data_IF_675543414217
#
_entry.id   IF_675543414217
#
_cell.length_a   1.000
_cell.length_b   1.000
_cell.length_c   1.000
_cell.angle_alpha   90.00
_cell.angle_beta   90.00
_cell.angle_gamma   90.00
#
_symmetry.space_group_name_H-M   'P 1'
#
loop_
_entity.id
_entity.type
_entity.pdbx_description
1 polymer ?
#
# COMPACT_ATOMS: atom_id res chain seq x y z
N UNK A 1 10.22 18.10 1.56
CA UNK A 1 9.26 17.69 2.44
C UNK A 1 8.86 17.06 3.04
N UNK A 2 8.92 16.46 4.26
CA UNK A 2 8.37 14.79 4.72
C UNK A 2 6.44 14.93 4.63
N UNK A 3 6.55 14.19 3.11
CA UNK A 3 5.00 13.53 2.95
C UNK A 3 4.61 12.62 4.30
N UNK A 4 3.97 12.91 4.76
CA UNK A 4 3.15 12.15 6.20
C UNK A 4 2.76 10.88 5.41
N UNK A 5 2.76 9.43 5.27
CA UNK A 5 1.97 9.01 5.30
C UNK A 5 0.42 8.88 5.19
N UNK A 6 -0.02 8.95 4.42
CA UNK A 6 -1.42 8.81 3.78
C UNK A 6 -2.72 7.73 3.77
N UNK A 7 -3.34 7.48 4.42
CA UNK A 7 -4.36 6.71 4.17
C UNK A 7 -4.76 6.33 2.71
N UNK A 8 -4.68 6.93 1.63
CA UNK A 8 -4.53 6.05 0.55
C UNK A 8 -3.26 5.31 0.04
N UNK A 9 -1.75 5.31 0.59
CA UNK A 9 -0.80 4.78 0.43
C UNK A 9 -0.77 3.18 1.19
N UNK A 10 -1.63 3.48 2.69
CA UNK A 10 -1.98 2.68 3.24
C UNK A 10 -2.43 1.56 2.51
N UNK A 11 -3.65 1.67 1.88
CA UNK A 11 -4.45 1.40 1.03
C UNK A 11 -4.61 0.77 -0.22
N UNK A 12 -3.42 1.63 -1.26
CA UNK A 12 -2.84 1.07 -2.14
C UNK A 12 -2.05 -0.22 -1.66
N UNK A 13 -0.90 0.19 -0.83
CA UNK A 13 0.18 -0.97 -0.64
C UNK A 13 -0.71 -2.37 0.09
N UNK A 14 -1.89 -2.26 1.08
CA UNK A 14 -2.78 -3.31 1.31
C UNK A 14 -3.65 -3.97 0.17
N UNK A 15 -3.60 -3.47 -0.77
CA UNK A 15 -4.45 -3.92 -1.90
C UNK A 15 -3.66 -4.88 -2.79
N UNK A 16 -2.38 -3.92 -3.26
CA UNK A 16 -1.50 -4.97 -3.95
C UNK A 16 -1.27 -6.11 -3.25
N UNK A 17 -0.38 -5.74 -1.97
CA UNK A 17 -0.19 -7.33 -1.75
C UNK A 17 -1.71 -8.28 -0.89
N UNK A 18 -2.49 -8.00 -0.64
CA UNK A 18 -3.97 -8.68 -0.88
C UNK A 18 -4.36 -9.16 -1.95
N UNK A 19 -4.11 -8.54 -3.20
CA UNK A 19 -4.08 -8.54 -5.03
C UNK A 19 -2.97 -10.00 -4.98
N UNK A 20 -1.76 -9.82 -4.89
CA UNK A 20 -0.70 -10.45 -5.38
C UNK A 20 -0.68 -12.15 -4.08
N UNK A 21 -1.34 -11.86 -3.44
CA UNK A 21 -1.47 -13.23 -2.21
C UNK A 21 -2.90 -13.71 -2.95
N UNK A 22 -3.74 -13.45 -4.24
CA UNK A 22 -5.06 -14.01 -4.83
C UNK A 22 -6.13 -13.32 -3.78
N UNK A 23 -6.18 -12.41 -3.12
CA UNK A 23 -7.43 -12.31 -2.57
C UNK A 23 -8.19 -12.68 -1.75
N UNK A 24 -7.49 -13.66 -0.74
CA UNK A 24 -8.13 -14.17 0.41
C UNK A 24 -9.22 -13.42 1.33
N UNK A 25 -10.36 -13.81 0.82
CA UNK A 25 -11.51 -13.32 1.44
C UNK A 25 -11.23 -12.97 3.13
N UNK A 26 -11.83 -12.03 3.97
CA UNK A 26 -11.24 -11.95 5.68
C UNK A 26 -9.80 -12.10 5.89
N UNK A 27 -8.68 -11.69 5.04
CA UNK A 27 -7.60 -11.00 5.63
C UNK A 27 -7.27 -10.03 4.78
N UNK A 28 -8.11 -9.31 4.03
CA UNK A 28 -7.96 -8.04 3.80
C UNK A 28 -7.47 -7.00 4.38
N UNK A 29 -8.18 -7.15 6.23
CA UNK A 29 -7.90 -6.20 7.11
C UNK A 29 -6.80 -6.43 7.38
N UNK A 30 -5.77 -7.65 7.50
CA UNK A 30 -4.65 -8.15 8.28
C UNK A 30 -3.14 -7.49 7.21
N UNK A 31 -4.11 -7.40 6.08
CA UNK A 31 -3.13 -6.64 5.18
C UNK A 31 -3.01 -5.38 5.55
N UNK A 32 -4.10 -4.75 5.67
CA UNK A 32 -4.61 -3.44 5.81
C UNK A 32 -3.29 -2.78 7.01
N UNK A 33 -4.19 -3.51 8.35
CA UNK A 33 -2.58 -3.24 9.16
C UNK A 33 -1.22 -3.53 8.97
N UNK A 34 -0.77 -4.36 8.45
CA UNK A 34 0.25 -4.71 7.71
C UNK A 34 1.23 -3.43 6.67
N UNK A 35 -0.25 -2.95 5.74
CA UNK A 35 0.67 -1.65 4.74
C UNK A 35 0.93 -0.60 5.61
N UNK A 36 -0.35 -0.81 7.26
CA UNK A 36 -0.37 0.62 7.50
C UNK A 36 1.02 0.75 8.85
N UNK A 37 1.40 -0.56 9.43
CA UNK A 37 2.98 -0.71 10.17
C UNK A 37 3.82 -0.34 9.26
N UNK A 38 4.30 -1.10 7.99
CA UNK A 38 5.41 -1.20 7.13
C UNK A 38 5.08 0.10 6.38
N UNK A 39 4.29 0.72 6.19
CA UNK A 39 4.78 2.27 6.12
C UNK A 39 4.93 3.45 7.14
N UNK A 40 4.32 3.58 7.86
CA UNK A 40 4.38 3.72 9.15
C UNK A 40 5.51 3.83 10.05
N UNK A 41 6.72 2.82 9.65
CA UNK A 41 7.87 2.32 9.97
C UNK A 41 8.60 2.72 9.22
N UNK A 42 8.53 2.76 7.73
CA UNK A 42 9.55 2.65 6.79
C UNK A 42 9.71 3.87 5.77
N UNK A 43 8.81 4.82 6.43
CA UNK A 43 8.35 6.23 5.46
C UNK A 43 9.22 7.29 5.25
N UNK A 44 10.42 6.45 5.00
CA UNK A 44 11.68 6.83 4.45
C UNK A 44 11.92 6.38 3.05
N UNK A 45 10.74 5.41 2.40
CA UNK A 45 11.18 5.06 1.08
C UNK A 45 9.07 4.27 0.44
N UNK A 46 8.85 5.25 -0.42
CA UNK A 46 8.08 4.64 -1.23
C UNK A 46 8.75 5.01 -2.34
N UNK A 47 9.56 3.43 -3.40
CA UNK A 47 10.30 3.75 -4.56
C UNK A 47 9.94 2.40 -5.41
N UNK A 48 8.78 2.67 -5.57
CA UNK A 48 8.04 1.92 -6.62
C UNK A 48 6.44 2.28 -6.99
N UNK A 49 6.47 3.57 -7.91
CA UNK A 49 6.52 3.40 -9.68
C UNK A 49 5.66 2.46 -9.80
N UNK A 50 4.30 2.87 -9.74
CA UNK A 50 2.90 2.96 -10.42
C UNK A 50 2.07 3.88 -10.95
N UNK A 51 3.42 4.46 -11.56
CA UNK A 51 3.21 5.20 -13.31
C UNK A 51 2.06 3.79 -14.30
N UNK A 52 1.14 2.98 -13.58
CA UNK A 52 0.07 1.99 -14.64
C UNK A 52 -1.23 2.86 -14.03
N UNK A 53 -1.87 3.99 -14.70
CA UNK A 53 -2.83 4.53 -15.22
C UNK A 53 -2.18 5.62 -15.97
N UNK A 54 -3.31 5.43 -17.74
CA UNK A 54 -2.56 5.78 -18.40
C UNK A 54 -3.24 7.21 -18.54
N UNK A 55 -2.10 8.01 -19.47
CA UNK A 55 -2.00 9.36 -19.80
C UNK A 55 -2.17 9.27 -21.48
N UNK A 56 -3.13 8.94 -21.73
CA UNK A 56 -4.38 9.97 -22.84
C UNK A 56 -4.15 8.98 -24.32
#
# INVERSE_FOLDING_TARGET
MDVPVTEEQIRTLAFYLWERDGGPEGRSEEYWEKARQQLGLDAGAPSTEAEMSGQE
#
